data_IF_426608291114
#
_entry.id   IF_426608291114
#
_cell.length_a   1.000
_cell.length_b   1.000
_cell.length_c   1.000
_cell.angle_alpha   90.00
_cell.angle_beta   90.00
_cell.angle_gamma   90.00
#
_symmetry.space_group_name_H-M   'P 1'
#
loop_
_entity.id
_entity.type
_entity.pdbx_description
1 polymer ?
#
# COMPACT_ATOMS: atom_id res chain seq x y z
N UNK A 1 17.21 -1.80 2.52
CA UNK A 1 16.75 -3.29 3.40
C UNK A 1 15.33 -2.75 4.07
N UNK A 2 14.23 -3.08 3.78
CA UNK A 2 12.88 -2.95 4.25
C UNK A 2 12.58 -4.17 4.69
N UNK A 3 11.96 -4.07 5.90
CA UNK A 3 11.26 -5.24 6.51
C UNK A 3 9.78 -4.79 6.92
N UNK A 4 8.95 -5.91 6.26
CA UNK A 4 7.40 -5.65 6.24
C UNK A 4 7.20 -7.13 7.29
N UNK A 5 6.30 -6.30 8.37
CA UNK A 5 6.20 -7.52 9.63
C UNK A 5 4.08 -7.21 9.65
N UNK A 6 3.73 -8.53 9.59
CA UNK A 6 2.37 -8.85 10.15
C UNK A 6 1.25 -9.10 9.03
N UNK A 7 0.86 -10.61 8.83
CA UNK A 7 -0.15 -11.13 8.99
C UNK A 7 -0.65 -12.04 9.91
N UNK A 8 -1.83 -11.60 10.67
CA UNK A 8 -2.90 -12.10 11.41
C UNK A 8 -3.65 -13.01 10.77
N UNK A 9 -3.48 -14.19 10.77
CA UNK A 9 -4.55 -15.36 9.72
C UNK A 9 -4.45 -16.49 10.71
N UNK A 10 -6.28 -16.14 11.27
CA UNK A 10 -6.68 -17.92 12.01
C UNK A 10 -7.61 -18.00 10.98
N UNK A 11 -8.33 -19.11 11.35
CA UNK A 11 -8.66 -20.30 10.70
C UNK A 11 -10.56 -19.81 10.10
N UNK A 12 -10.93 -19.48 8.96
CA UNK A 12 -11.70 -19.20 8.14
C UNK A 12 -11.02 -18.19 6.98
N UNK A 13 -11.95 -18.98 5.52
CA UNK A 13 -11.72 -17.52 4.45
C UNK A 13 -12.27 -16.33 5.31
N UNK A 14 -11.51 -15.58 5.92
CA UNK A 14 -11.66 -14.60 6.32
C UNK A 14 -11.89 -13.36 4.75
N UNK A 15 -13.33 -12.93 4.65
CA UNK A 15 -13.15 -11.77 4.03
C UNK A 15 -12.57 -10.67 4.78
N UNK A 16 -11.53 -9.79 3.47
CA UNK A 16 -10.33 -9.52 3.70
C UNK A 16 -10.99 -8.17 4.26
N UNK A 17 -11.59 -8.01 5.50
CA UNK A 17 -12.25 -6.72 6.26
C UNK A 17 -11.58 -5.56 6.73
N UNK A 18 -10.55 -5.42 6.24
CA UNK A 18 -9.54 -4.24 6.14
C UNK A 18 -7.93 -4.63 5.23
N UNK A 19 -7.12 -4.03 4.54
CA UNK A 19 -6.06 -3.71 4.13
C UNK A 19 -5.31 -2.97 3.81
N UNK A 20 -4.47 -2.64 4.51
CA UNK A 20 -3.51 -1.89 5.36
C UNK A 20 -2.23 -1.86 4.76
N UNK A 21 -1.50 -0.95 3.91
CA UNK A 21 -0.26 -1.18 3.80
C UNK A 21 0.36 0.32 4.10
N UNK A 22 1.78 -0.30 5.19
CA UNK A 22 2.28 0.73 5.78
C UNK A 22 3.97 0.55 5.88
N UNK A 23 4.57 1.02 5.79
CA UNK A 23 5.96 1.58 5.63
C UNK A 23 7.10 2.93 6.10
N UNK A 24 8.06 2.63 5.86
CA UNK A 24 9.24 3.44 6.22
C UNK A 24 10.01 4.19 4.56
N UNK A 25 9.40 5.19 3.88
CA UNK A 25 10.17 5.66 2.38
C UNK A 25 11.29 5.95 2.88
N UNK A 26 12.32 6.01 1.82
CA UNK A 26 13.58 6.43 2.00
C UNK A 26 13.76 8.18 1.68
N UNK A 27 14.38 8.46 2.30
CA UNK A 27 14.35 10.18 1.91
C UNK A 27 14.48 11.13 0.74
N UNK A 28 14.79 10.16 -0.15
CA UNK A 28 14.72 10.52 -1.42
C UNK A 28 13.09 10.61 -1.76
N UNK A 29 12.10 9.96 -1.45
CA UNK A 29 10.56 9.51 -1.56
C UNK A 29 9.75 10.77 -0.99
N UNK A 30 9.43 11.49 -2.11
CA UNK A 30 7.97 12.70 -1.53
C UNK A 30 6.66 12.12 -1.58
N UNK A 31 6.10 11.27 -2.09
CA UNK A 31 4.94 10.52 -2.12
C UNK A 31 5.28 9.05 -2.01
N UNK A 32 4.11 8.53 -1.93
CA UNK A 32 3.53 6.94 -2.29
C UNK A 32 2.59 7.02 -2.85
N UNK A 33 2.29 6.08 -4.04
CA UNK A 33 1.06 6.13 -4.36
C UNK A 33 0.43 4.67 -5.12
N UNK A 34 -0.55 4.60 -3.99
CA UNK A 34 -1.28 3.39 -3.93
C UNK A 34 -1.95 3.26 -5.33
N UNK A 35 -2.12 2.49 -6.28
CA UNK A 35 -2.31 2.29 -7.13
C UNK A 35 -3.62 0.74 -7.07
N UNK A 36 -4.64 0.66 -7.11
CA UNK A 36 -5.36 -0.42 -6.80
C UNK A 36 -6.12 -1.07 -8.16
N UNK A 37 -6.69 -2.52 -8.24
CA UNK A 37 -7.19 -3.12 -9.01
C UNK A 37 -7.69 -2.86 -10.24
N UNK A 38 -8.38 -2.19 -10.01
CA UNK A 38 -9.36 -1.32 -10.20
C UNK A 38 -8.64 -0.02 -11.59
N UNK A 39 -7.35 0.50 -10.94
CA UNK A 39 -6.89 1.39 -11.79
C UNK A 39 -7.12 2.55 -10.43
N UNK A 40 -7.92 2.78 -9.71
CA UNK A 40 -7.51 3.84 -8.84
C UNK A 40 -6.16 4.01 -8.02
N UNK A 41 -6.35 5.37 -7.92
CA UNK A 41 -5.07 6.07 -7.30
C UNK A 41 -5.16 7.12 -6.24
N UNK A 42 -4.47 6.25 -5.44
CA UNK A 42 -4.60 7.03 -3.72
C UNK A 42 -3.11 7.99 -3.20
N UNK A 43 -2.81 8.77 -2.65
CA UNK A 43 -1.46 8.75 -1.79
C UNK A 43 -1.93 8.81 -0.47
N UNK A 44 -0.95 7.76 -0.57
CA UNK A 44 -0.57 7.66 0.81
C UNK A 44 -0.65 8.93 2.08
N UNK A 45 -0.58 8.40 3.41
CA UNK A 45 -0.58 9.77 4.55
C UNK A 45 0.91 9.43 4.92
N UNK A 46 1.51 10.59 5.46
CA UNK A 46 2.51 10.52 5.55
C UNK A 46 3.07 10.82 6.89
N UNK A 47 4.06 10.54 7.82
CA UNK A 47 4.09 11.13 8.88
C UNK A 47 5.45 11.85 8.92
N UNK A 48 5.81 12.45 10.17
CA UNK A 48 6.94 13.20 10.17
C UNK A 48 8.40 12.90 10.58
N UNK A 49 8.36 11.29 10.64
CA UNK A 49 9.16 9.82 10.15
C UNK A 49 9.48 9.47 8.88
N UNK A 50 8.90 10.19 7.75
CA UNK A 50 8.95 9.37 6.60
C UNK A 50 7.98 7.71 6.80
N UNK A 51 7.25 7.51 7.69
CA UNK A 51 6.46 6.71 7.57
C UNK A 51 5.29 6.86 7.28
N UNK A 52 4.94 5.96 6.17
CA UNK A 52 3.57 6.14 5.43
C UNK A 52 2.89 5.06 6.08
N UNK A 53 1.01 5.44 5.59
CA UNK A 53 0.13 4.62 5.85
C UNK A 53 -0.97 4.69 5.03
N UNK A 54 -1.77 3.62 4.27
CA UNK A 54 -2.69 3.94 3.83
C UNK A 54 -3.53 2.56 4.26
N UNK A 55 -5.11 2.97 4.45
CA UNK A 55 -5.89 2.15 4.53
C UNK A 55 -6.77 2.02 3.36
N UNK A 56 -7.10 0.70 2.86
CA UNK A 56 -8.10 0.37 1.93
C UNK A 56 -9.45 0.50 2.44
N UNK A 57 -10.48 1.12 1.38
CA UNK A 57 -12.10 1.19 1.93
C UNK A 57 -12.84 -0.14 2.13
N UNK A 58 -13.20 -0.80 2.87
CA UNK A 58 -13.93 -1.89 3.63
C UNK A 58 -15.07 -2.13 2.28
N UNK A 59 -15.58 -1.24 1.78
CA UNK A 59 -16.37 -1.01 0.32
C UNK A 59 -15.76 -2.17 -0.89
N UNK A 60 -14.43 -1.54 -1.09
CA UNK A 60 -14.26 -1.64 -2.11
C UNK A 60 -13.22 -3.25 -2.17
N UNK A 61 -12.83 -3.67 -1.00
CA UNK A 61 -12.51 -5.11 -0.81
C UNK A 61 -14.01 -6.09 -0.68
N UNK A 62 -15.03 -5.52 -0.20
CA UNK A 62 -16.31 -5.89 -0.81
C UNK A 62 -16.70 -6.26 -2.66
N UNK A 63 -16.21 -5.16 -2.72
CA UNK A 63 -16.84 -5.15 -3.92
C UNK A 63 -14.90 -6.41 -5.05
N UNK A 64 -13.95 -7.07 -4.36
CA UNK A 64 -13.01 -7.42 -4.97
C UNK A 64 -11.82 -7.00 -5.09
N UNK A 65 -11.95 -5.40 -5.56
CA UNK A 65 -11.20 -4.41 -5.34
C UNK A 65 -10.15 -4.77 -4.57
N UNK A 66 -8.44 -4.82 -4.75
CA UNK A 66 -7.49 -5.24 -4.21
C UNK A 66 -6.50 -4.55 -4.20
N UNK A 67 -5.14 -4.00 -3.59
CA UNK A 67 -4.00 -3.12 -3.50
C UNK A 67 -2.97 -4.05 -4.52
N UNK A 68 -3.05 -3.31 -5.84
CA UNK A 68 -2.29 -3.85 -7.02
C UNK A 68 -0.53 -3.65 -6.99
N UNK A 69 -0.40 -2.34 -6.78
CA UNK A 69 0.84 -1.96 -6.84
C UNK A 69 1.24 -0.45 -5.70
N UNK A 70 2.28 -0.20 -5.33
CA UNK A 70 2.70 0.99 -4.94
C UNK A 70 3.81 1.58 -5.72
N UNK A 71 3.49 2.74 -6.04
CA UNK A 71 4.84 3.88 -6.71
C UNK A 71 5.47 5.43 -6.04
N UNK A 72 6.73 4.80 -5.66
CA UNK A 72 7.25 5.64 -5.04
C UNK A 72 7.56 7.22 -5.90
N UNK A 73 7.55 7.74 -5.52
CA UNK A 73 7.36 9.15 -6.24
C UNK A 73 8.28 10.16 -5.73
N UNK A 74 9.51 10.42 -6.14
CA UNK A 74 10.55 11.29 -5.72
C UNK A 74 10.20 12.88 -5.68
N UNK A 75 10.95 13.62 -5.42
CA UNK A 75 10.82 15.04 -4.88
C UNK A 75 10.71 16.01 -6.36
N UNK A 76 11.21 15.48 -7.78
CA UNK A 76 10.86 15.96 -9.04
C UNK A 76 9.42 15.53 -9.23
N UNK A 77 8.41 14.90 -8.72
CA UNK A 77 7.32 13.72 -9.44
C UNK A 77 7.89 13.16 -10.17
N UNK A 78 8.78 12.52 -10.32
CA UNK A 78 9.47 11.53 -10.67
C UNK A 78 9.26 10.02 -10.35
N UNK A 79 8.97 9.29 -11.23
CA UNK A 79 8.69 7.35 -10.47
C UNK A 79 10.23 7.09 -10.36
N UNK A 80 10.28 6.74 -8.99
CA UNK A 80 11.44 6.38 -8.53
C UNK A 80 11.59 4.86 -8.52
N UNK A 81 10.79 4.22 -8.19
CA UNK A 81 10.08 2.37 -8.14
C UNK A 81 9.04 2.26 -8.13
N UNK A 82 8.46 1.27 -8.88
CA UNK A 82 7.27 0.63 -8.45
C UNK A 82 7.43 -1.08 -7.48
N UNK A 83 6.47 -0.92 -6.58
CA UNK A 83 6.56 -1.89 -5.78
C UNK A 83 5.16 -2.73 -6.12
N UNK A 84 5.17 -3.66 -6.39
CA UNK A 84 4.03 -4.70 -6.56
C UNK A 84 3.73 -5.27 -5.29
N UNK A 85 2.26 -5.26 -5.10
CA UNK A 85 1.89 -6.01 -4.03
C UNK A 85 1.84 -7.66 -4.34
N UNK A 86 2.30 -8.66 -3.71
CA UNK A 86 2.72 -10.10 -4.19
C UNK A 86 1.50 -10.64 -3.33
N UNK A 87 0.45 -10.92 -4.20
CA UNK A 87 -0.73 -11.71 -3.77
C UNK A 87 -0.25 -12.95 -3.21
N UNK A 88 0.00 -13.07 -1.66
CA UNK A 88 0.38 -13.98 -0.82
C UNK A 88 -0.60 -15.59 -0.74
N UNK A 89 -0.21 -16.11 -2.10
CA UNK A 89 -0.17 -17.27 -2.82
C UNK A 89 -0.28 -18.00 -1.57
#
# INVERSE_FOLDING_TARGET
>A
MMFIEGFEGGPAPQQRTGETVSGIAAPAVSAIIVVESNGARHEADFSSGNAFFFAMPRTDLEHGIYLDHMDAIGASGRLLQTIPMDDAS
#
